data_IF_241476095604
#
_entry.id   IF_241476095604
#
_cell.length_a   1.000
_cell.length_b   1.000
_cell.length_c   1.000
_cell.angle_alpha   90.00
_cell.angle_beta   90.00
_cell.angle_gamma   90.00
#
_symmetry.space_group_name_H-M   'P 1'
#
loop_
_entity.id
_entity.type
_entity.pdbx_description
1 polymer ?
#
# COMPACT_ATOMS: atom_id res chain seq x y z
N UNK A 1 14.10 15.86 -11.72
CA UNK A 1 14.26 16.35 -10.21
C UNK A 1 12.93 15.69 -9.41
N UNK A 2 13.34 15.22 -7.95
CA UNK A 2 13.05 15.05 -7.33
C UNK A 2 11.31 15.03 -6.64
N UNK A 3 11.58 16.25 -7.18
CA UNK A 3 9.72 16.37 -6.73
C UNK A 3 8.75 15.89 -8.30
N UNK A 4 9.53 15.67 -9.18
CA UNK A 4 8.32 15.45 -10.24
C UNK A 4 7.66 14.19 -10.03
N UNK A 5 7.89 13.01 -9.10
CA UNK A 5 7.94 11.58 -9.38
C UNK A 5 6.71 11.85 -7.78
N UNK A 6 7.01 13.19 -6.79
CA UNK A 6 5.93 13.20 -5.67
C UNK A 6 4.30 13.87 -6.51
N UNK A 7 5.01 14.71 -7.39
CA UNK A 7 4.06 15.92 -7.79
C UNK A 7 3.18 14.69 -8.87
N UNK A 8 3.46 13.59 -9.50
CA UNK A 8 2.44 12.95 -10.84
C UNK A 8 2.16 11.45 -10.06
N UNK A 9 2.24 11.87 -8.67
CA UNK A 9 1.60 10.50 -7.85
C UNK A 9 0.57 10.60 -7.36
N UNK A 10 -0.12 9.63 -7.95
CA UNK A 10 -2.19 9.35 -7.86
C UNK A 10 -2.34 8.74 -6.81
N UNK A 11 -3.29 9.02 -5.90
CA UNK A 11 -3.98 8.01 -5.00
C UNK A 11 -5.06 7.89 -5.32
N UNK A 12 -5.62 6.45 -5.34
CA UNK A 12 -6.91 6.05 -6.24
C UNK A 12 -7.12 4.45 -5.07
N UNK A 13 -8.37 4.26 -5.40
CA UNK A 13 -8.84 2.86 -4.70
C UNK A 13 -8.08 2.07 -5.68
N UNK A 14 -7.84 0.70 -5.26
CA UNK A 14 -7.18 -0.57 -5.83
C UNK A 14 -7.99 -1.61 -6.61
N UNK A 15 -7.76 -1.55 -7.81
CA UNK A 15 -8.84 -2.45 -8.37
C UNK A 15 -8.23 -4.24 -8.33
N UNK A 16 -9.71 -4.89 -8.36
CA UNK A 16 -9.06 -6.61 -8.39
C UNK A 16 -8.12 -6.71 -9.17
N UNK A 17 -8.59 -5.98 -10.78
CA UNK A 17 -7.53 -6.51 -11.28
C UNK A 17 -5.97 -6.45 -11.43
N UNK A 18 -5.45 -5.41 -10.69
CA UNK A 18 -4.45 -4.96 -10.16
C UNK A 18 -3.88 -5.76 -8.87
N UNK A 19 -5.05 -6.53 -8.62
CA UNK A 19 -4.52 -7.60 -7.16
C UNK A 19 -3.08 -8.43 -7.37
N UNK A 20 -2.64 -9.09 -8.71
CA UNK A 20 -1.36 -9.30 -9.23
C UNK A 20 -0.35 -8.66 -9.25
N UNK A 21 -0.39 -7.46 -9.50
CA UNK A 21 0.79 -6.89 -9.53
C UNK A 21 1.16 -5.91 -8.32
N UNK A 22 -0.16 -5.25 -7.09
CA UNK A 22 0.31 -5.23 -6.37
C UNK A 22 0.53 -6.26 -5.37
N UNK A 23 0.37 -7.18 -5.34
CA UNK A 23 0.97 -8.47 -4.81
C UNK A 23 2.75 -8.77 -4.90
N UNK A 24 3.06 -8.32 -6.43
CA UNK A 24 4.56 -8.48 -6.78
C UNK A 24 5.16 -7.46 -6.00
N UNK A 25 4.44 -6.18 -6.10
CA UNK A 25 5.32 -4.66 -5.38
C UNK A 25 5.47 -5.04 -3.73
N UNK A 26 4.29 -5.70 -3.43
CA UNK A 26 4.83 -6.05 -1.52
C UNK A 26 5.69 -7.06 -1.48
N UNK A 27 5.76 -8.27 -2.20
CA UNK A 27 6.71 -9.20 -2.19
C UNK A 27 7.79 -8.41 -2.62
N UNK A 28 8.46 -7.58 -3.48
CA UNK A 28 9.52 -7.11 -3.80
C UNK A 28 9.89 -5.58 -2.72
N UNK A 29 9.34 -5.25 -2.28
CA UNK A 29 9.13 -4.30 -1.35
C UNK A 29 10.20 -4.54 -0.49
N UNK A 30 9.26 -5.63 0.35
CA UNK A 30 9.45 -6.09 2.10
C UNK A 30 10.63 -7.18 1.35
N UNK A 31 10.87 -7.92 0.53
CA UNK A 31 11.77 -8.45 0.41
C UNK A 31 12.96 -7.96 0.44
N UNK A 32 13.10 -6.90 -0.69
CA UNK A 32 14.33 -5.93 -0.77
C UNK A 32 14.48 -5.28 0.46
N UNK A 33 13.65 -4.59 1.35
CA UNK A 33 14.26 -4.39 2.72
C UNK A 33 14.80 -5.27 3.66
N UNK A 34 14.01 -6.52 3.67
CA UNK A 34 14.93 -8.02 4.45
C UNK A 34 16.19 -8.34 3.69
N UNK A 35 16.60 -7.75 2.47
CA UNK A 35 17.85 -8.15 1.76
C UNK A 35 17.45 -9.92 2.19
N UNK A 36 16.90 -10.33 1.74
CA UNK A 36 16.10 -11.71 0.86
C UNK A 36 17.02 -12.06 -0.88
N UNK A 37 17.95 -13.04 -1.19
CA UNK A 37 18.42 -12.80 -1.91
C UNK A 37 17.47 -13.36 -3.21
N UNK A 38 15.83 -13.47 -3.16
CA UNK A 38 15.30 -13.35 -4.33
C UNK A 38 13.69 -12.58 -3.42
N UNK A 39 14.07 -11.35 -3.57
CA UNK A 39 12.70 -10.85 -2.89
C UNK A 39 11.34 -11.21 -3.28
N UNK A 40 10.85 -11.79 -4.32
CA UNK A 40 9.90 -11.95 -4.66
C UNK A 40 9.28 -13.37 -3.84
N UNK A 41 10.03 -13.71 -3.13
CA UNK A 41 9.43 -14.80 -2.45
C UNK A 41 9.23 -14.58 -1.11
N UNK A 42 8.96 -13.39 -0.70
CA UNK A 42 9.42 -13.40 0.57
C UNK A 42 7.24 -13.60 0.88
N UNK A 43 7.22 -14.27 1.81
CA UNK A 43 5.84 -14.81 1.81
C UNK A 43 5.74 -16.23 1.25
N UNK A 44 6.16 -16.62 0.48
CA UNK A 44 6.26 -17.75 -0.24
C UNK A 44 4.72 -18.09 -1.03
N UNK A 45 3.94 -19.03 -0.72
CA UNK A 45 2.50 -18.73 -1.23
C UNK A 45 1.45 -18.25 -0.93
N UNK A 46 1.75 -17.33 0.25
CA UNK A 46 0.77 -16.50 0.96
C UNK A 46 -0.12 -15.82 0.11
N UNK A 47 -0.99 -15.67 0.05
CA UNK A 47 -1.95 -14.49 -1.03
C UNK A 47 -2.57 -13.55 -0.16
N UNK A 48 -1.70 -12.44 1.01
CA UNK A 48 -2.19 -11.63 1.58
C UNK A 48 -2.58 -10.47 1.10
N UNK A 49 -1.99 -9.84 0.12
CA UNK A 49 -2.71 -8.56 -0.54
C UNK A 49 -3.94 -9.08 -0.95
N UNK A 50 -4.46 -9.53 -1.55
CA UNK A 50 -5.87 -10.29 -1.96
C UNK A 50 -6.68 -10.70 -0.48
N UNK A 51 -6.15 -11.38 0.29
CA UNK A 51 -7.00 -11.22 1.73
C UNK A 51 -7.51 -9.75 2.01
N UNK A 52 -6.39 -9.02 2.10
CA UNK A 52 -6.13 -8.01 2.83
C UNK A 52 -7.80 -7.31 1.86
N UNK A 53 -7.96 -7.13 0.82
CA UNK A 53 -8.72 -6.25 -0.28
C UNK A 53 -9.89 -6.87 -0.22
N UNK A 54 -9.38 -8.07 -0.04
CA UNK A 54 -11.46 -8.92 -0.17
C UNK A 54 -11.44 -8.77 1.55
N UNK A 55 -11.09 -8.27 2.33
CA UNK A 55 -11.85 -7.84 3.62
C UNK A 55 -12.51 -6.16 3.45
N UNK A 56 -11.91 -5.51 2.99
CA UNK A 56 -12.89 -3.62 2.59
C UNK A 56 -12.16 -3.32 1.26
N UNK A 57 -12.98 -3.71 0.08
CA UNK A 57 -11.95 -3.26 -0.85
C UNK A 57 -12.44 -1.51 -1.55
N UNK A 58 -12.70 -1.28 -0.92
CA UNK A 58 -13.12 0.66 -0.54
C UNK A 58 -12.62 1.06 0.12
N UNK A 59 -11.38 0.67 1.01
CA UNK A 59 -10.47 0.93 2.11
C UNK A 59 -9.33 0.69 1.54
N UNK A 60 -8.57 -0.29 0.42
CA UNK A 60 -7.75 -0.39 0.08
C UNK A 60 -6.93 0.96 -1.19
N UNK A 61 -6.34 1.23 -0.57
CA UNK A 61 -5.44 2.23 -2.30
C UNK A 61 -4.23 1.92 -2.61
N UNK A 62 -4.08 2.50 -3.91
CA UNK A 62 -3.06 2.51 -4.94
C UNK A 62 -2.22 3.79 -4.63
N UNK A 63 -0.80 3.80 -4.99
CA UNK A 63 -0.34 5.13 -5.80
C UNK A 63 0.02 4.30 -7.48
N UNK A 64 -0.31 5.14 -8.18
CA UNK A 64 0.15 5.30 -9.36
C UNK A 64 1.35 6.65 -9.87
N UNK A 65 1.97 6.37 -10.89
CA UNK A 65 2.61 7.01 -11.28
C UNK A 65 3.01 7.05 -12.90
N UNK A 66 2.62 8.49 -13.84
CA UNK A 66 2.55 7.85 -15.26
C UNK A 66 1.63 6.63 -15.90
N UNK A 67 0.40 6.30 -14.95
CA UNK A 67 -0.46 5.46 -15.50
C UNK A 67 0.22 3.68 -14.92
N UNK A 68 1.18 3.68 -14.11
CA UNK A 68 1.36 2.25 -13.47
C UNK A 68 1.15 2.54 -12.27
N UNK A 69 0.65 1.36 -11.48
CA UNK A 69 0.66 0.73 -10.15
C UNK A 69 2.61 0.69 -9.45
N UNK A 70 2.40 1.61 -8.58
CA UNK A 70 3.84 2.11 -7.55
C UNK A 70 3.49 1.18 -5.99
N UNK A 71 2.40 1.27 -5.54
CA UNK A 71 1.97 1.30 -4.06
C UNK A 71 0.95 0.16 -3.96
N UNK A 72 0.79 0.43 -2.62
CA UNK A 72 -0.57 0.15 -2.06
C UNK A 72 -0.65 0.17 -0.98
N UNK A 73 -1.75 0.07 0.16
CA UNK A 73 -1.70 0.07 1.56
C UNK A 73 -3.28 0.02 1.72
N UNK A 74 -3.46 -0.54 3.03
CA UNK A 74 -4.82 -0.85 3.29
C UNK A 74 -5.22 -0.67 4.80
N UNK A 75 -6.26 -0.31 4.93
CA UNK A 75 -6.84 0.19 6.13
C UNK A 75 -8.03 -1.15 6.26
N UNK A 76 -8.32 -1.28 7.62
CA UNK A 76 -9.18 -1.80 8.78
C UNK A 76 -9.52 -1.36 10.04
N UNK A 77 -10.79 -1.52 10.32
CA UNK A 77 -11.88 -0.97 11.34
C UNK A 77 -11.50 -2.06 12.22
N UNK A 78 -11.54 -1.81 13.23
CA UNK A 78 -11.83 -2.43 14.50
C UNK A 78 -12.28 -1.66 15.32
N UNK A 79 -13.76 -1.03 15.15
CA UNK A 79 -14.59 -0.35 16.26
C UNK A 79 -13.48 1.29 16.64
N UNK A 80 -13.37 1.34 17.46
CA UNK A 80 -12.25 2.59 18.27
C UNK A 80 -10.42 2.53 17.73
N UNK A 81 -10.38 1.00 17.03
CA UNK A 81 -8.85 0.63 16.90
C UNK A 81 -8.82 0.72 15.39
N UNK A 82 -8.02 1.38 14.83
CA UNK A 82 -7.98 1.29 13.24
C UNK A 82 -6.39 0.92 12.70
N UNK A 83 -6.11 0.06 11.87
CA UNK A 83 -5.04 -0.54 11.53
C UNK A 83 -4.91 -0.17 9.94
N UNK A 84 -3.24 0.32 9.40
CA UNK A 84 -3.13 0.37 8.35
C UNK A 84 -1.71 -0.83 7.89
N UNK A 85 -1.54 -1.07 6.91
CA UNK A 85 -0.94 -1.79 5.85
C UNK A 85 -1.53 -3.12 5.16
N UNK A 86 -0.68 -4.02 4.59
CA UNK A 86 0.82 -3.36 4.53
C UNK A 86 1.18 -2.52 3.50
N UNK A 87 1.60 -1.16 3.93
CA UNK A 87 2.38 -0.07 2.98
C UNK A 87 3.27 -0.87 2.15
N UNK A 88 3.20 -0.58 0.77
CA UNK A 88 4.58 -0.95 0.55
C UNK A 88 4.67 -0.23 -1.23
N UNK A 89 5.82 -0.28 -1.40
CA UNK A 89 5.78 0.92 -2.89
C UNK A 89 7.00 0.16 -3.64
N UNK A 90 7.28 0.44 -4.54
CA UNK A 90 8.35 -0.44 -5.59
C UNK A 90 9.56 0.61 -4.83
N UNK A 91 10.38 -0.13 -4.52
CA UNK A 91 11.80 -0.19 -4.17
C UNK A 91 12.47 1.38 -5.29
N UNK A 92 12.30 1.20 -6.71
CA UNK A 92 13.13 2.30 -7.30
C UNK A 92 12.34 3.71 -7.06
N UNK A 93 11.32 3.81 -6.31
CA UNK A 93 10.35 5.39 -5.80
C UNK A 93 10.36 5.23 -4.08
N UNK A 94 11.61 5.10 -3.43
CA UNK A 94 11.70 4.73 -2.11
C UNK A 94 12.47 6.00 -1.79
N UNK A 95 12.22 7.00 -0.69
CA UNK A 95 12.51 8.39 -0.87
C UNK A 95 11.93 9.14 -1.41
N UNK A 96 10.78 9.29 -2.50
CA UNK A 96 10.76 10.44 -3.45
C UNK A 96 9.03 10.75 -2.70
N UNK A 97 8.78 9.83 -1.49
CA UNK A 97 7.44 10.68 -0.89
C UNK A 97 6.13 9.79 -1.28
N UNK A 98 6.23 8.66 -2.31
CA UNK A 98 4.78 7.78 -2.08
C UNK A 98 4.62 7.21 -1.75
N UNK A 99 5.26 6.38 -0.16
CA UNK A 99 4.77 6.42 1.26
C UNK A 99 3.68 6.95 1.96
N UNK A 100 3.89 8.42 1.51
CA UNK A 100 3.32 9.56 2.91
C UNK A 100 1.74 9.61 1.77
N UNK A 101 1.98 9.81 0.28
CA UNK A 101 0.58 10.28 0.17
C UNK A 101 0.17 8.46 0.09
N UNK A 102 0.35 7.75 0.54
CA UNK A 102 -0.45 7.33 0.67
C UNK A 102 -0.84 6.46 2.08
N UNK A 103 -0.72 7.22 2.96
CA UNK A 103 -1.08 7.64 4.60
C UNK A 103 -1.99 8.28 4.40
N UNK A 104 -1.92 9.17 3.64
CA UNK A 104 -3.01 10.70 3.64
C UNK A 104 -4.66 9.70 4.02
N UNK A 105 -4.78 8.84 2.53
CA UNK A 105 -5.94 8.49 2.36
C UNK A 105 -6.47 7.87 4.09
N UNK A 106 -5.61 6.71 4.71
CA UNK A 106 -5.58 5.99 5.38
C UNK A 106 -6.14 7.09 6.55
N UNK A 107 -5.65 8.38 6.92
CA UNK A 107 -5.86 9.32 7.91
C UNK A 107 -7.44 9.87 7.64
N UNK A 108 -7.30 10.20 6.47
CA UNK A 108 -9.12 10.75 6.06
C UNK A 108 -9.89 9.69 6.66
N UNK A 109 -10.05 8.38 6.53
CA UNK A 109 -10.45 6.97 6.83
C UNK A 109 -10.93 6.89 8.01
N UNK A 110 -9.95 6.83 8.82
CA UNK A 110 -9.81 7.00 10.20
C UNK A 110 -10.40 7.84 10.72
N UNK A 111 -10.80 8.76 10.48
CA UNK A 111 -11.16 10.46 10.59
C UNK A 111 -13.15 9.85 10.60
N UNK A 112 -13.71 9.21 9.65
CA UNK A 112 -14.35 9.33 8.83
C UNK A 112 -14.72 7.95 9.92
N UNK A 113 -14.21 7.35 10.11
CA UNK A 113 -14.87 5.79 11.26
C UNK A 113 -14.78 6.58 12.51
N UNK A 114 -13.84 7.25 13.23
CA UNK A 114 -14.14 7.88 14.70
C UNK A 114 -13.08 7.23 15.44
N UNK A 115 -11.93 7.05 14.42
CA UNK A 115 -10.80 5.55 14.92
C UNK A 115 -10.23 6.60 16.18
N UNK A 116 -10.29 6.08 17.22
CA UNK A 116 -9.06 6.73 18.59
C UNK A 116 -8.13 5.92 18.77
N UNK A 117 -7.80 5.32 18.35
CA UNK A 117 -6.26 4.31 18.46
C UNK A 117 -6.08 3.89 16.81
N UNK A 118 -5.04 4.42 16.49
CA UNK A 118 -4.35 3.64 14.79
C UNK A 118 -2.90 3.41 15.38
N UNK A 119 -2.58 1.64 14.16
CA UNK A 119 -1.68 1.36 14.54
C UNK A 119 -1.16 0.53 12.88
N UNK A 120 -0.12 -0.20 13.13
CA UNK A 120 0.00 -1.02 11.90
C UNK A 120 -0.05 -2.42 12.21
#
# INVERSE_FOLDING_TARGET
>A
MIDEAKASVTIRALEENELEEADRIFRLAFGTFLGLPDPLMFMGDAGYVRTRWQADPASAFAAEVDGELVGSNFTTNWGSVGFFGPASVRPDLWDKGVGVRLVEPVMERFAEWGIEHAGL
#
